data_IF_123986358579
#
_entry.id   IF_123986358579
#
_cell.length_a   1.000
_cell.length_b   1.000
_cell.length_c   1.000
_cell.angle_alpha   90.00
_cell.angle_beta   90.00
_cell.angle_gamma   90.00
#
_symmetry.space_group_name_H-M   'P 1'
#
loop_
_entity.id
_entity.type
_entity.pdbx_description
1 polymer ?
#
# COMPACT_ATOMS: atom_id res chain seq x y z
N UNK A 1 -6.22 -36.55 -7.87
CA UNK A 1 -6.09 -35.58 -6.72
C UNK A 1 -5.16 -35.82 -6.21
N UNK A 2 -3.54 -35.93 -6.81
CA UNK A 2 -2.51 -36.21 -6.82
C UNK A 2 -2.10 -35.15 -4.91
N UNK A 3 -1.45 -35.87 -4.11
CA UNK A 3 -1.54 -34.82 -2.83
C UNK A 3 -0.17 -34.84 -3.02
N UNK A 4 0.12 -33.51 -3.08
CA UNK A 4 1.66 -32.99 -3.26
C UNK A 4 1.89 -32.88 -1.91
N UNK A 5 3.06 -34.42 -1.81
CA UNK A 5 3.87 -34.70 -0.56
C UNK A 5 5.20 -33.75 -0.61
N UNK A 6 5.60 -32.78 0.42
CA UNK A 6 6.39 -32.21 0.43
C UNK A 6 7.19 -32.92 0.91
N UNK A 7 8.98 -32.64 0.12
CA UNK A 7 9.50 -33.30 0.38
C UNK A 7 10.37 -33.45 2.12
N UNK A 8 10.30 -34.58 2.66
CA UNK A 8 10.73 -34.56 3.92
C UNK A 8 11.95 -34.04 4.20
N UNK A 9 12.24 -32.58 4.81
CA UNK A 9 13.41 -32.36 5.13
C UNK A 9 14.17 -32.53 6.19
N UNK A 10 15.52 -33.12 6.76
CA UNK A 10 15.73 -33.73 7.75
C UNK A 10 15.89 -32.64 8.82
N UNK A 11 15.81 -32.81 9.57
CA UNK A 11 15.43 -31.93 10.96
C UNK A 11 17.22 -31.59 11.52
N UNK A 12 16.99 -30.18 11.67
CA UNK A 12 17.95 -29.29 11.41
C UNK A 12 18.40 -29.64 13.14
N UNK A 13 20.16 -29.36 12.97
CA UNK A 13 20.28 -29.75 14.30
C UNK A 13 20.56 -28.72 15.44
N UNK A 14 20.05 -28.69 16.23
CA UNK A 14 20.21 -27.24 17.28
C UNK A 14 21.69 -26.19 17.24
N UNK A 15 22.61 -26.44 17.03
CA UNK A 15 23.55 -25.46 16.07
C UNK A 15 23.65 -24.98 14.99
N UNK A 16 22.78 -25.50 13.47
CA UNK A 16 21.59 -25.15 12.53
C UNK A 16 20.69 -24.09 13.40
N UNK A 17 20.09 -24.26 14.21
CA UNK A 17 18.80 -23.58 14.44
C UNK A 17 19.75 -22.31 15.06
N UNK A 18 20.19 -22.81 16.26
CA UNK A 18 21.09 -21.17 16.66
C UNK A 18 21.36 -20.54 15.83
N UNK A 19 22.45 -20.71 15.03
CA UNK A 19 23.32 -20.12 13.71
C UNK A 19 21.79 -19.15 12.97
N UNK A 20 21.18 -19.94 12.31
CA UNK A 20 20.26 -19.45 11.82
C UNK A 20 19.32 -17.87 12.64
N UNK A 21 19.25 -18.27 13.74
CA UNK A 21 18.38 -17.74 14.54
C UNK A 21 19.03 -16.30 14.88
N UNK A 22 20.63 -16.36 15.18
CA UNK A 22 21.33 -15.15 15.07
C UNK A 22 21.72 -14.38 13.58
N UNK A 23 21.69 -15.13 12.83
CA UNK A 23 21.54 -14.35 11.42
C UNK A 23 20.41 -13.74 10.93
N UNK A 24 19.17 -14.59 11.19
CA UNK A 24 18.21 -13.65 11.23
C UNK A 24 17.82 -12.37 12.34
N UNK A 25 18.60 -12.20 13.17
CA UNK A 25 18.73 -10.92 14.39
C UNK A 25 19.19 -10.46 13.62
N UNK A 26 20.74 -10.61 13.12
CA UNK A 26 21.28 -9.71 12.80
C UNK A 26 20.96 -8.88 10.98
N UNK A 27 20.17 -9.70 10.45
CA UNK A 27 20.10 -9.39 8.88
C UNK A 27 18.50 -8.27 9.36
N UNK A 28 17.81 -8.64 9.99
CA UNK A 28 16.66 -8.04 10.81
C UNK A 28 17.45 -6.30 11.07
N UNK A 29 18.34 -6.25 12.16
CA UNK A 29 18.94 -5.33 12.24
C UNK A 29 19.66 -4.57 10.98
N UNK A 30 20.81 -5.27 10.33
CA UNK A 30 21.35 -4.47 9.33
C UNK A 30 20.52 -4.26 8.24
N UNK A 31 19.91 -5.18 7.29
CA UNK A 31 18.95 -4.98 6.19
C UNK A 31 17.39 -4.71 6.73
N UNK A 32 17.14 -3.67 7.91
CA UNK A 32 15.47 -3.29 8.38
C UNK A 32 15.22 -2.51 7.30
N UNK A 33 14.15 -2.99 6.76
CA UNK A 33 13.35 -1.96 5.67
C UNK A 33 11.61 -1.73 6.47
N UNK A 34 10.81 -0.75 5.80
CA UNK A 34 9.89 -0.56 5.91
C UNK A 34 9.56 -0.45 4.83
N UNK A 35 8.12 -1.37 4.93
CA UNK A 35 7.08 -1.15 3.94
C UNK A 35 5.75 -0.38 3.81
N UNK A 36 5.03 -0.10 3.01
CA UNK A 36 4.09 0.74 3.11
C UNK A 36 2.91 0.04 1.87
N UNK A 37 1.81 0.58 1.83
CA UNK A 37 0.98 0.01 0.61
C UNK A 37 0.09 1.29 0.51
N UNK A 38 -0.22 1.76 -1.02
CA UNK A 38 -0.53 2.55 -1.38
C UNK A 38 -1.83 2.10 -2.21
N UNK A 39 -2.79 3.06 -2.85
CA UNK A 39 -3.89 2.25 -3.30
C UNK A 39 -4.93 3.38 -4.03
N UNK A 40 -4.78 3.18 -5.71
CA UNK A 40 -5.61 3.83 -6.36
C UNK A 40 -6.91 2.88 -6.23
N UNK A 41 -8.00 3.32 -5.62
CA UNK A 41 -9.10 3.03 -5.26
C UNK A 41 -10.17 3.51 -6.37
N UNK A 42 -10.95 2.67 -7.03
CA UNK A 42 -11.54 3.55 -7.90
C UNK A 42 -13.54 2.52 -8.15
N UNK A 43 -14.37 3.90 -7.82
CA UNK A 43 -15.30 3.61 -7.85
C UNK A 43 -15.95 3.11 -9.21
N UNK A 44 -17.39 3.33 -9.22
CA UNK A 44 -17.81 1.90 -10.68
C UNK A 44 -17.83 3.09 -11.66
N UNK A 45 -17.98 4.22 -11.52
CA UNK A 45 -17.80 5.79 -12.02
C UNK A 45 -16.40 5.97 -12.92
N UNK A 46 -15.41 5.29 -12.27
CA UNK A 46 -14.10 5.40 -12.56
C UNK A 46 -13.32 6.73 -11.82
N UNK A 47 -14.02 7.13 -10.77
CA UNK A 47 -13.44 8.28 -10.03
C UNK A 47 -12.54 7.30 -8.96
N UNK A 48 -11.49 8.33 -9.02
CA UNK A 48 -10.05 8.26 -8.31
C UNK A 48 -10.50 8.54 -6.35
N UNK A 49 -10.63 7.56 -5.41
CA UNK A 49 -10.75 8.12 -4.02
C UNK A 49 -9.56 8.78 -3.26
N UNK A 50 -9.09 9.45 -3.15
CA UNK A 50 -7.97 10.87 -2.81
C UNK A 50 -8.06 11.04 -0.84
N UNK A 51 -7.63 11.11 -0.23
CA UNK A 51 -7.39 11.71 0.91
C UNK A 51 -6.81 13.01 1.11
N UNK A 52 -7.09 14.15 2.24
CA UNK A 52 -6.61 14.62 2.60
C UNK A 52 -5.96 14.95 4.27
N UNK A 53 -4.94 14.76 4.45
CA UNK A 53 -4.22 14.88 5.89
C UNK A 53 -4.02 16.18 6.56
N UNK A 54 -4.23 15.81 8.18
CA UNK A 54 -4.08 17.02 8.85
C UNK A 54 -2.65 17.43 8.69
N UNK A 55 -1.28 16.88 8.80
CA UNK A 55 0.00 16.77 8.75
C UNK A 55 0.40 16.81 7.98
N UNK A 56 -0.11 16.10 6.55
CA UNK A 56 0.47 17.01 5.32
C UNK A 56 -0.21 17.40 4.76
N UNK A 57 0.48 18.27 3.33
CA UNK A 57 -0.33 18.85 2.61
C UNK A 57 -0.45 18.23 1.24
N UNK A 58 -1.81 18.99 0.52
CA UNK A 58 -2.37 18.09 -0.37
C UNK A 58 -3.07 16.90 -0.50
N UNK A 59 -3.68 16.81 -1.54
CA UNK A 59 -4.20 15.14 -1.60
C UNK A 59 -3.29 14.16 -2.15
N UNK A 60 -3.70 12.86 -1.28
CA UNK A 60 -2.90 11.64 -1.36
C UNK A 60 -3.68 10.67 -1.79
N UNK A 61 -3.13 9.35 -2.15
CA UNK A 61 -4.00 8.47 -2.19
C UNK A 61 -3.91 7.67 -0.69
N UNK A 62 -4.97 6.91 -0.59
CA UNK A 62 -4.99 6.49 0.96
C UNK A 62 -3.88 5.39 1.35
N UNK A 63 -3.44 4.97 1.92
CA UNK A 63 -2.92 3.81 2.04
C UNK A 63 -1.63 4.34 3.48
N UNK A 64 -1.28 3.54 4.64
CA UNK A 64 -0.60 3.33 5.26
C UNK A 64 1.12 2.58 5.61
N UNK A 65 1.29 2.31 6.71
CA UNK A 65 2.19 1.33 6.94
C UNK A 65 1.84 0.07 6.56
N UNK A 66 3.25 -1.31 7.10
CA UNK A 66 2.78 -2.42 6.85
C UNK A 66 3.28 -2.66 8.19
N UNK A 67 2.60 -3.56 9.30
CA UNK A 67 2.68 -3.32 10.14
C UNK A 67 3.39 -5.10 10.61
N UNK A 68 4.40 -5.49 12.05
CA UNK A 68 4.28 -6.28 12.01
C UNK A 68 3.04 -7.89 12.07
N UNK A 69 3.32 -8.59 11.37
CA UNK A 69 2.50 -9.76 11.28
C UNK A 69 1.74 -9.74 10.47
N UNK A 70 1.48 -8.18 9.72
CA UNK A 70 0.36 -7.81 8.90
C UNK A 70 0.84 -8.39 7.26
N UNK A 71 0.00 -8.53 7.06
CA UNK A 71 0.45 -9.03 5.03
C UNK A 71 -0.22 -7.57 4.74
N UNK A 72 0.33 -7.61 3.47
CA UNK A 72 0.55 -6.39 2.75
C UNK A 72 -0.88 -6.19 2.21
N UNK A 73 -1.62 -6.92 2.09
CA UNK A 73 -3.38 -6.91 1.54
C UNK A 73 -4.36 -6.97 2.91
N UNK A 74 -3.98 -7.23 4.34
CA UNK A 74 -4.78 -6.76 5.43
C UNK A 74 -4.12 -5.34 5.91
N UNK A 75 -3.02 -5.06 5.26
CA UNK A 75 -2.65 -3.64 6.05
C UNK A 75 -3.29 -2.30 4.86
N UNK A 76 -3.67 -3.08 4.05
CA UNK A 76 -4.10 -2.33 2.96
C UNK A 76 -5.94 -2.17 2.59
N UNK A 77 -6.72 -3.26 3.01
CA UNK A 77 -7.77 -3.25 3.59
C UNK A 77 -8.52 -2.49 5.41
N UNK A 78 -6.85 -2.41 5.86
CA UNK A 78 -7.74 -1.84 7.25
C UNK A 78 -7.20 -0.44 6.87
N UNK A 79 -6.35 0.29 5.78
CA UNK A 79 -6.06 1.61 5.73
C UNK A 79 -7.49 2.54 4.89
N UNK A 80 -7.96 1.18 3.84
CA UNK A 80 -9.51 1.96 3.08
C UNK A 80 -10.44 1.91 4.13
N UNK A 81 -10.28 1.34 5.44
CA UNK A 81 -11.89 1.55 6.15
C UNK A 81 -11.39 2.31 6.68
N UNK A 82 -10.04 2.47 7.06
CA UNK A 82 -9.74 4.16 8.45
C UNK A 82 -9.70 4.81 7.73
N UNK A 83 -9.16 5.34 6.56
CA UNK A 83 -9.33 6.65 6.02
C UNK A 83 -10.35 6.52 4.81
N UNK A 84 -11.10 5.94 4.05
CA UNK A 84 -11.89 6.45 3.21
C UNK A 84 -13.50 5.72 3.79
N UNK A 85 -13.68 4.78 4.81
CA UNK A 85 -15.07 3.88 4.93
C UNK A 85 -15.34 3.25 3.75
N UNK A 86 -14.25 2.69 2.78
CA UNK A 86 -14.07 1.73 2.01
C UNK A 86 -14.27 0.43 1.94
N UNK A 87 -14.90 -0.06 1.17
CA UNK A 87 -14.84 -1.99 0.78
C UNK A 87 -14.30 -2.02 -0.21
N UNK A 88 -13.62 -3.19 -0.61
CA UNK A 88 -12.81 -3.51 -1.59
C UNK A 88 -13.84 -4.64 -2.44
N UNK A 89 -14.20 -4.71 -3.30
CA UNK A 89 -15.17 -5.53 -3.91
C UNK A 89 -14.90 -6.53 -4.58
N UNK A 90 -13.23 -6.64 -5.55
CA UNK A 90 -12.12 -7.42 -5.87
C UNK A 90 -11.37 -7.54 -5.65
N UNK A 91 -10.20 -8.24 -6.11
CA UNK A 91 -8.97 -8.57 -5.06
C UNK A 91 -7.93 -7.43 -6.14
N UNK A 92 -7.56 -6.62 -4.81
CA UNK A 92 -6.61 -5.57 -5.47
C UNK A 92 -5.40 -6.12 -6.28
N UNK A 93 -5.04 -5.43 -6.86
CA UNK A 93 -3.85 -5.74 -8.27
C UNK A 93 -2.68 -5.16 -7.99
N UNK A 94 -1.57 -5.55 -7.36
CA UNK A 94 -0.72 -5.01 -6.89
C UNK A 94 0.23 -4.42 -8.95
N UNK A 95 0.67 -3.07 -8.36
CA UNK A 95 0.83 -2.71 -9.79
C UNK A 95 2.23 -2.26 -9.84
N UNK A 96 3.12 -2.04 -8.84
CA UNK A 96 4.51 -1.42 -8.49
C UNK A 96 4.81 -1.89 -7.25
N UNK A 97 6.17 -1.79 -7.27
CA UNK A 97 7.06 -1.56 -5.72
C UNK A 97 7.85 -0.06 -6.02
N UNK A 98 7.56 0.61 -4.84
CA UNK A 98 8.44 1.89 -4.90
C UNK A 98 9.50 2.25 -4.47
N UNK A 99 10.75 2.73 -4.86
CA UNK A 99 11.64 2.75 -2.97
C UNK A 99 10.92 4.04 -2.91
N UNK A 100 10.59 4.47 -1.90
CA UNK A 100 9.77 5.83 -1.04
C UNK A 100 11.64 6.59 -0.61
N UNK A 101 12.53 7.08 -1.08
CA UNK A 101 13.70 7.79 -0.49
C UNK A 101 13.47 9.16 0.35
N UNK A 102 11.98 9.24 -0.44
CA UNK A 102 11.96 10.87 0.65
C UNK A 102 11.45 9.87 1.67
N UNK A 103 11.13 9.42 2.23
CA UNK A 103 10.59 8.89 3.62
C UNK A 103 11.98 8.39 4.40
N UNK A 104 12.62 7.67 3.51
CA UNK A 104 13.75 7.07 3.96
C UNK A 104 14.10 5.92 3.02
N UNK A 105 15.68 6.05 2.99
CA UNK A 105 16.72 4.90 2.57
C UNK A 105 16.49 3.83 2.74
N UNK A 106 15.59 3.51 3.28
CA UNK A 106 15.16 1.87 3.56
C UNK A 106 13.26 1.91 3.29
N UNK A 107 12.53 2.81 2.56
CA UNK A 107 11.06 2.45 2.95
C UNK A 107 10.73 2.56 1.23
N UNK A 108 9.99 1.49 1.20
CA UNK A 108 9.29 0.65 -0.10
C UNK A 108 7.92 0.86 -0.02
N UNK A 109 7.37 1.50 -1.06
CA UNK A 109 5.53 1.21 -1.52
C UNK A 109 5.13 0.43 -1.99
N UNK A 110 4.68 -0.26 -1.62
CA UNK A 110 3.61 -1.39 -2.58
C UNK A 110 2.04 -0.68 -3.15
N UNK A 111 1.90 -0.48 -4.46
CA UNK A 111 1.32 0.36 -5.08
C UNK A 111 0.00 -0.47 -6.07
N UNK A 112 -0.99 -0.38 -4.86
CA UNK A 112 -2.11 -1.64 -5.67
C UNK A 112 -2.84 -0.30 -6.22
N UNK A 113 -3.89 -1.22 -7.00
CA UNK A 113 -5.42 -0.46 -8.11
C UNK A 113 -6.18 -1.74 -7.32
N UNK A 114 -7.01 -1.11 -6.79
CA UNK A 114 -8.78 -1.37 -6.54
C UNK A 114 -9.24 -0.88 -7.36
N UNK A 115 -10.64 -1.63 -7.52
CA UNK A 115 -11.77 -1.37 -8.71
C UNK A 115 -12.86 -1.99 -8.26
N UNK A 116 -13.97 -1.18 -8.16
CA UNK A 116 -15.49 -1.59 -7.82
C UNK A 116 -15.25 -1.18 -6.33
N UNK A 117 -14.93 -0.11 -5.92
CA UNK A 117 -14.86 0.13 -4.36
C UNK A 117 -15.77 0.92 -4.04
N UNK A 118 -16.75 0.92 -2.76
CA UNK A 118 -17.58 1.32 -2.54
C UNK A 118 -17.33 1.69 -1.44
N UNK A 119 -17.81 2.88 -0.87
CA UNK A 119 -18.11 3.75 0.02
C UNK A 119 -19.15 3.82 1.22
N UNK A 120 -18.85 3.08 2.48
CA UNK A 120 -20.15 2.93 3.07
C UNK A 120 -20.58 3.72 4.03
N UNK A 121 -20.12 4.85 3.88
CA UNK A 121 -20.50 5.81 4.35
C UNK A 121 -19.65 7.19 4.24
N UNK A 122 -20.11 8.63 4.59
CA UNK A 122 -18.93 9.54 4.33
C UNK A 122 -18.10 9.49 5.22
N UNK A 123 -16.31 10.04 4.80
CA UNK A 123 -15.61 9.80 6.11
C UNK A 123 -15.69 11.28 6.67
N UNK A 124 -15.94 11.07 8.17
CA UNK A 124 -16.12 12.75 8.62
C UNK A 124 -14.60 13.09 9.54
N UNK A 125 -14.54 14.23 9.34
CA UNK A 125 -13.51 14.88 9.35
C UNK A 125 -13.34 14.12 10.69
N UNK A 126 -11.64 13.73 11.23
CA UNK A 126 -11.14 13.77 12.20
C UNK A 126 -9.57 14.01 13.01
N UNK A 127 -8.98 13.97 13.86
CA UNK A 127 -7.58 14.23 13.58
C UNK A 127 -6.42 14.06 12.90
N UNK A 128 -6.88 12.83 11.81
CA UNK A 128 -5.52 12.29 10.68
C UNK A 128 -6.42 12.59 10.00
N UNK A 129 -7.95 13.03 9.47
CA UNK A 129 -8.25 12.75 8.00
C UNK A 129 -8.97 14.13 7.96
N UNK A 130 -8.40 15.08 7.45
CA UNK A 130 -9.23 16.52 7.15
C UNK A 130 -10.47 16.41 6.22
N UNK A 131 -10.43 15.42 5.29
CA UNK A 131 -11.17 15.67 3.74
C UNK A 131 -10.90 14.26 3.11
N UNK A 132 -11.82 13.62 2.50
CA UNK A 132 -11.82 12.69 1.79
C UNK A 132 -12.87 12.50 0.55
N UNK A 133 -12.84 12.01 -0.90
CA UNK A 133 -13.95 11.91 -1.74
C UNK A 133 -13.29 11.02 -2.72
N UNK A 134 -13.80 10.73 -4.13
CA UNK A 134 -13.83 10.65 -5.06
C UNK A 134 -13.81 11.83 -5.78
N UNK A 135 -12.97 11.71 -6.88
CA UNK A 135 -12.79 12.19 -7.94
C UNK A 135 -12.51 11.82 -9.35
N UNK A 136 -12.71 13.38 -10.33
CA UNK A 136 -12.87 12.56 -11.94
C UNK A 136 -11.05 12.54 -12.01
N UNK A 137 -10.76 11.76 -12.86
CA UNK A 137 -8.96 11.81 -13.16
C UNK A 137 -8.95 13.41 -13.68
N UNK A 138 -9.74 13.69 -14.33
CA UNK A 138 -9.73 14.70 -15.33
C UNK A 138 -10.22 16.12 -14.28
N UNK A 139 -10.38 16.09 -13.45
CA UNK A 139 -11.12 16.93 -12.28
C UNK A 139 -10.19 16.97 -10.73
N UNK A 140 -8.99 16.65 -10.85
CA UNK A 140 -8.64 16.18 -9.28
C UNK A 140 -7.93 17.40 -9.16
N UNK A 141 -8.61 17.52 -7.40
CA UNK A 141 -8.21 18.75 -6.91
C UNK A 141 -7.20 19.22 -7.00
N UNK A 142 -6.77 20.66 -7.27
CA UNK A 142 -5.43 21.72 -7.57
C UNK A 142 -4.46 20.94 -6.46
N UNK A 143 -4.35 20.77 -4.95
CA UNK A 143 -4.01 20.61 -4.40
C UNK A 143 -2.98 19.13 -4.24
N UNK A 144 -3.24 18.14 -5.49
CA UNK A 144 -3.38 16.99 -5.41
C UNK A 144 -1.85 16.83 -5.90
N UNK A 145 -1.07 16.48 -4.72
CA UNK A 145 0.61 16.25 -4.80
C UNK A 145 1.07 15.68 -6.19
N UNK A 146 2.05 16.17 -6.37
CA UNK A 146 2.66 15.28 -7.49
C UNK A 146 3.05 13.75 -7.63
N UNK A 147 3.52 13.42 -6.41
CA UNK A 147 3.73 11.93 -6.58
C UNK A 147 2.16 11.52 -6.50
N UNK A 148 1.12 11.57 -6.29
CA UNK A 148 -0.35 11.23 -6.86
C UNK A 148 -0.49 11.47 -8.09
N UNK A 149 -0.65 12.51 -8.61
CA UNK A 149 -0.76 12.74 -10.22
C UNK A 149 -0.02 11.41 -10.78
N UNK A 150 1.47 11.69 -10.26
CA UNK A 150 2.47 11.00 -11.26
C UNK A 150 1.83 8.90 -11.25
N UNK A 151 1.51 8.51 -10.27
CA UNK A 151 0.67 7.79 -10.40
C UNK A 151 -0.50 7.21 -10.94
N UNK A 152 -0.99 8.01 -11.13
CA UNK A 152 -2.56 8.16 -11.98
C UNK A 152 -2.10 7.76 -13.61
N UNK A 153 -1.31 8.92 -13.91
CA UNK A 153 -0.63 8.88 -14.96
C UNK A 153 -0.01 7.87 -15.44
N UNK A 154 0.44 6.97 -14.58
CA UNK A 154 1.30 5.80 -14.91
C UNK A 154 0.46 4.75 -15.05
N UNK A 155 -0.57 4.98 -14.25
CA UNK A 155 -2.00 3.78 -14.43
C UNK A 155 -3.00 4.10 -15.71
N UNK A 156 -3.01 5.42 -15.99
CA UNK A 156 -3.49 5.65 -17.43
C UNK A 156 -2.84 5.57 -18.23
N UNK A 157 -1.74 4.88 -18.40
CA UNK A 157 -0.50 4.15 -19.32
C UNK A 157 -0.01 6.20 -20.50
N UNK A 158 -0.14 6.93 -19.87
CA UNK A 158 0.33 8.59 -20.01
C UNK A 158 1.65 8.58 -19.45
N UNK A 159 2.18 7.46 -18.91
CA UNK A 159 4.02 7.27 -18.17
C UNK A 159 4.07 6.40 -18.00
N UNK A 160 5.32 5.67 -17.63
CA UNK A 160 6.05 4.51 -17.72
C UNK A 160 5.97 4.57 -16.30
N UNK A 161 5.66 3.40 -15.85
CA UNK A 161 6.19 2.73 -14.17
C UNK A 161 7.64 3.68 -13.78
N UNK A 162 7.90 4.35 -12.74
CA UNK A 162 9.10 4.87 -12.16
C UNK A 162 9.59 3.71 -10.94
N UNK A 163 10.65 3.74 -10.56
CA UNK A 163 11.41 3.07 -9.42
C UNK A 163 11.23 3.82 -8.23
N UNK A 164 11.10 5.34 -8.05
CA UNK A 164 10.69 6.08 -7.12
C UNK A 164 9.95 6.71 -6.82
N UNK A 165 8.97 6.73 -5.79
CA UNK A 165 7.50 7.33 -5.23
C UNK A 165 7.44 8.42 -5.92
#
# INVERSE_FOLDING_TARGET
MEQDTLPDFPTRSLQARLLTWVLHRYFAWSRGMTMGVRAACFDADGRVFLVRHSYVPGWHLPGGGIERGETAIQALAKEMREEGNLEIGAAPRLLHVYFNRRTSKRDHVLFYRCDGVTQTGPRLKDREIVEAGFFSLDALPAATTVATRRRLEEIAGRAPFADIW
#
